data_IF_840329634804
#
_entry.id   IF_840329634804
#
_cell.length_a   1.000
_cell.length_b   1.000
_cell.length_c   1.000
_cell.angle_alpha   90.00
_cell.angle_beta   90.00
_cell.angle_gamma   90.00
#
_symmetry.space_group_name_H-M   'P 1'
#
loop_
_entity.id
_entity.type
_entity.pdbx_description
1 polymer ?
#
# COMPACT_ATOMS: atom_id res chain seq x y z
N UNK A 1 -20.68 5.66 25.43
CA UNK A 1 -20.07 4.92 25.86
C UNK A 1 -19.24 4.72 27.19
N UNK A 2 -18.93 3.51 27.88
CA UNK A 2 -18.24 3.98 28.90
C UNK A 2 -17.28 2.86 29.20
N UNK A 3 -15.88 3.60 29.23
CA UNK A 3 -14.06 2.84 28.88
C UNK A 3 -13.45 2.81 29.52
N UNK A 4 -13.22 1.73 30.50
CA UNK A 4 -12.09 2.07 31.35
C UNK A 4 -10.89 2.78 30.86
N UNK A 5 -10.21 3.19 31.93
CA UNK A 5 -9.45 4.54 31.70
C UNK A 5 -7.93 3.99 31.32
N UNK A 6 -7.28 2.78 31.15
CA UNK A 6 -6.55 1.72 31.15
C UNK A 6 -6.34 0.47 30.11
N UNK A 7 -7.90 0.51 29.44
CA UNK A 7 -8.14 -0.52 28.90
C UNK A 7 -8.36 -1.45 29.39
N UNK A 8 -8.52 -2.74 28.67
CA UNK A 8 -8.83 -3.51 29.58
C UNK A 8 -10.25 -4.47 29.86
N UNK A 9 -10.05 -5.54 30.95
CA UNK A 9 -11.77 -5.95 31.51
C UNK A 9 -11.85 -5.00 32.06
N UNK A 10 -13.20 -4.82 32.63
CA UNK A 10 -14.11 -3.87 33.46
C UNK A 10 -13.77 -4.76 34.65
N UNK A 11 -13.55 -3.87 35.75
CA UNK A 11 -13.32 -4.09 37.35
C UNK A 11 -14.67 -3.46 37.93
N UNK A 12 -15.17 -3.94 38.62
CA UNK A 12 -16.76 -3.36 39.38
C UNK A 12 -16.01 -1.89 40.56
N UNK A 13 -14.65 -1.64 40.91
CA UNK A 13 -14.51 -0.26 41.53
C UNK A 13 -13.54 0.34 40.60
N UNK A 14 -13.73 0.35 39.06
CA UNK A 14 -12.86 1.41 38.60
C UNK A 14 -14.06 2.78 37.70
N UNK A 15 -14.04 4.00 38.07
CA UNK A 15 -14.71 5.07 37.19
C UNK A 15 -13.70 4.86 35.68
N UNK A 16 -15.12 4.77 35.03
CA UNK A 16 -14.97 4.69 33.55
C UNK A 16 -14.94 6.27 33.26
N UNK A 17 -14.23 6.65 31.91
CA UNK A 17 -14.41 7.69 31.18
C UNK A 17 -15.88 7.54 30.51
N UNK A 18 -16.35 8.40 30.74
CA UNK A 18 -17.63 8.79 29.53
C UNK A 18 -17.75 9.36 28.02
N UNK A 19 -17.50 8.84 26.70
CA UNK A 19 -17.07 8.46 25.71
C UNK A 19 -18.19 8.75 24.76
N UNK A 20 -19.08 10.07 24.31
CA UNK A 20 -19.51 10.11 23.20
C UNK A 20 -19.62 9.80 22.13
N UNK A 21 -19.64 8.92 21.50
CA UNK A 21 -19.62 7.81 20.15
C UNK A 21 -20.84 8.67 18.88
N UNK A 22 -21.58 9.65 18.90
CA UNK A 22 -22.42 10.02 18.16
C UNK A 22 -21.73 10.53 17.14
N UNK A 23 -20.82 11.11 17.10
CA UNK A 23 -20.02 11.69 16.32
C UNK A 23 -19.07 10.86 15.65
N UNK A 24 -18.55 9.49 16.05
CA UNK A 24 -17.40 9.04 15.42
C UNK A 24 -18.55 8.16 14.17
N UNK A 25 -17.21 8.35 13.13
CA UNK A 25 -17.29 7.37 12.16
C UNK A 25 -16.64 5.63 12.22
N UNK A 26 -17.39 4.71 11.91
CA UNK A 26 -16.87 3.28 12.15
C UNK A 26 -16.32 3.02 10.43
N UNK A 27 -15.13 2.45 10.66
CA UNK A 27 -14.96 1.61 9.36
C UNK A 27 -14.50 0.57 9.70
N UNK A 28 -15.17 -0.91 9.48
CA UNK A 28 -14.70 -1.98 9.20
C UNK A 28 -14.31 -2.82 8.22
N UNK A 29 -12.93 -3.25 7.68
CA UNK A 29 -12.18 -3.62 6.93
C UNK A 29 -12.00 -5.54 7.24
N UNK A 30 -11.39 -6.12 5.74
CA UNK A 30 -11.58 -7.41 6.07
C UNK A 30 -11.05 -7.82 4.68
N UNK A 31 -10.72 -8.89 4.25
CA UNK A 31 -9.98 -9.17 2.93
C UNK A 31 -11.05 -10.33 2.84
N UNK A 32 -12.17 -10.79 3.21
CA UNK A 32 -13.42 -11.55 2.97
C UNK A 32 -13.53 -12.72 1.97
N UNK A 33 -12.25 -13.10 2.12
CA UNK A 33 -11.47 -14.76 1.54
C UNK A 33 -12.74 -15.77 1.03
N UNK A 34 -13.24 -15.85 -0.22
CA UNK A 34 -14.04 -16.82 -0.26
C UNK A 34 -15.35 -16.00 -0.69
N UNK A 35 -16.22 -15.11 -0.35
CA UNK A 35 -17.10 -14.23 -0.53
C UNK A 35 -17.47 -14.07 -1.79
N UNK A 36 -16.25 -13.74 -3.49
CA UNK A 36 -16.47 -14.27 -4.58
C UNK A 36 -17.48 -15.27 -4.76
N UNK A 37 -17.14 -16.52 -4.29
CA UNK A 37 -17.88 -17.77 -4.75
C UNK A 37 -19.33 -17.68 -3.82
N UNK A 38 -19.24 -17.12 -3.03
CA UNK A 38 -21.03 -17.18 -2.20
C UNK A 38 -21.24 -16.28 -3.42
N UNK A 39 -20.89 -15.03 -3.96
CA UNK A 39 -21.69 -14.02 -4.75
C UNK A 39 -21.67 -14.96 -6.12
N UNK A 40 -21.00 -15.58 -6.59
CA UNK A 40 -20.86 -16.62 -7.72
C UNK A 40 -22.33 -17.44 -7.49
N UNK A 41 -22.35 -17.96 -6.65
CA UNK A 41 -23.60 -18.82 -6.39
C UNK A 41 -24.56 -18.22 -6.38
N UNK A 42 -24.81 -17.08 -6.19
CA UNK A 42 -25.92 -16.25 -5.98
C UNK A 42 -26.33 -15.44 -7.26
N UNK A 43 -25.36 -15.61 -8.42
CA UNK A 43 -25.69 -15.27 -9.65
C UNK A 43 -26.08 -16.28 -10.47
N UNK A 44 -25.80 -17.29 -10.36
CA UNK A 44 -25.75 -18.81 -10.89
C UNK A 44 -27.23 -19.52 -10.97
N UNK A 45 -27.73 -19.10 -9.22
CA UNK A 45 -29.40 -19.76 -9.02
C UNK A 45 -30.09 -18.81 -9.57
N UNK A 46 -29.96 -17.79 -9.93
CA UNK A 46 -30.75 -16.84 -10.43
C UNK A 46 -30.86 -16.91 -12.19
N UNK A 47 -29.99 -17.73 -12.52
CA UNK A 47 -29.38 -17.85 -14.42
C UNK A 47 -30.26 -19.33 -14.93
N UNK A 48 -31.12 -20.06 -13.85
CA UNK A 48 -31.61 -21.57 -14.37
C UNK A 48 -33.17 -20.83 -15.01
N UNK A 49 -32.78 -20.44 -16.29
CA UNK A 49 -33.73 -20.08 -17.13
C UNK A 49 -33.52 -20.27 -18.64
N UNK A 50 -34.25 -20.76 -19.57
CA UNK A 50 -33.97 -21.14 -20.79
C UNK A 50 -32.16 -20.65 -21.60
N UNK A 51 -31.75 -19.47 -21.25
CA UNK A 51 -30.53 -18.86 -21.85
C UNK A 51 -29.14 -19.39 -21.09
N UNK A 52 -29.11 -19.95 -20.34
CA UNK A 52 -28.03 -20.41 -19.44
C UNK A 52 -26.52 -20.83 -20.62
N UNK A 53 -26.42 -19.70 -21.06
CA UNK A 53 -24.70 -19.92 -21.88
C UNK A 53 -23.76 -20.43 -20.76
N UNK A 54 -23.74 -21.76 -20.52
CA UNK A 54 -22.32 -22.29 -19.77
C UNK A 54 -20.99 -21.33 -20.05
N UNK A 55 -20.20 -20.54 -20.00
CA UNK A 55 -19.33 -20.01 -19.85
C UNK A 55 -18.17 -20.60 -19.09
N UNK A 56 -17.61 -21.58 -19.20
CA UNK A 56 -17.16 -22.46 -18.45
C UNK A 56 -15.08 -22.16 -18.53
N UNK A 57 -15.05 -20.82 -18.62
CA UNK A 57 -13.74 -19.92 -18.90
C UNK A 57 -13.85 -18.39 -17.85
N UNK A 58 -13.83 -18.61 -16.57
CA UNK A 58 -13.86 -17.64 -15.45
C UNK A 58 -12.67 -18.20 -14.73
N UNK A 59 -11.08 -18.24 -15.32
CA UNK A 59 -9.86 -17.81 -15.11
C UNK A 59 -9.64 -16.10 -14.41
N UNK A 60 -9.57 -16.08 -13.10
CA UNK A 60 -8.71 -14.78 -11.99
C UNK A 60 -9.18 -13.59 -12.86
N UNK A 61 -9.47 -13.24 -13.67
CA UNK A 61 -10.07 -11.65 -14.17
C UNK A 61 -11.01 -11.10 -13.95
N UNK A 62 -11.66 -11.49 -13.16
CA UNK A 62 -13.07 -11.33 -12.33
C UNK A 62 -13.14 -11.14 -10.94
N UNK A 63 -12.37 -11.28 -10.12
CA UNK A 63 -12.57 -11.66 -8.99
C UNK A 63 -12.98 -9.92 -7.94
N UNK A 64 -12.27 -8.97 -8.69
CA UNK A 64 -12.56 -7.45 -8.08
C UNK A 64 -14.64 -7.01 -8.74
N UNK A 65 -14.40 -7.46 -10.04
CA UNK A 65 -15.68 -7.31 -10.25
C UNK A 65 -16.86 -7.87 -10.16
N UNK A 66 -16.52 -9.36 -9.38
CA UNK A 66 -17.77 -10.33 -8.32
C UNK A 66 -17.87 -9.32 -7.23
N UNK A 67 -17.04 -8.77 -6.23
CA UNK A 67 -16.59 -8.60 -5.11
C UNK A 67 -17.81 -6.88 -5.58
N UNK A 68 -17.41 -6.45 -6.30
CA UNK A 68 -18.29 -4.97 -6.61
C UNK A 68 -19.99 -5.61 -6.44
N UNK A 69 -20.69 -6.62 -6.94
CA UNK A 69 -21.74 -6.97 -6.53
C UNK A 69 -22.30 -7.52 -5.18
N UNK A 70 -21.23 -7.25 -4.34
CA UNK A 70 -21.96 -7.82 -3.03
C UNK A 70 -22.97 -7.12 -2.45
N UNK A 71 -24.02 -7.97 -2.17
CA UNK A 71 -24.85 -7.44 -1.25
C UNK A 71 -25.03 -7.79 0.21
N UNK A 72 -25.77 -7.49 1.19
CA UNK A 72 -25.54 -7.56 2.49
C UNK A 72 -26.10 -8.84 2.78
N UNK A 73 -26.72 -9.68 1.98
CA UNK A 73 -27.32 -11.53 2.38
C UNK A 73 -26.18 -11.90 1.88
N UNK A 74 -25.22 -11.62 1.19
CA UNK A 74 -23.82 -12.32 0.66
C UNK A 74 -22.75 -11.96 1.81
N UNK A 75 -23.01 -11.27 2.63
CA UNK A 75 -22.21 -11.08 4.05
C UNK A 75 -22.78 -12.05 5.20
N UNK A 76 -24.24 -11.99 5.31
CA UNK A 76 -24.97 -12.99 5.96
C UNK A 76 -24.61 -14.29 5.75
N UNK A 77 -24.68 -14.92 4.60
CA UNK A 77 -23.98 -16.13 4.49
C UNK A 77 -22.73 -16.83 4.31
N UNK A 78 -21.57 -15.26 4.27
CA UNK A 78 -20.43 -15.33 4.58
C UNK A 78 -20.24 -15.72 6.07
N UNK A 79 -21.15 -15.10 6.84
CA UNK A 79 -20.85 -15.48 8.74
C UNK A 79 -21.22 -14.18 9.60
N UNK A 80 -21.52 -13.33 8.78
CA UNK A 80 -21.51 -12.09 9.45
C UNK A 80 -22.79 -11.95 10.15
N UNK A 81 -22.82 -11.52 11.01
CA UNK A 81 -24.25 -11.22 11.99
C UNK A 81 -25.19 -10.15 11.49
N UNK A 82 -26.52 -10.61 10.92
CA UNK A 82 -27.26 -9.74 10.59
C UNK A 82 -27.48 -8.51 11.23
N UNK A 83 -27.59 -8.33 12.48
CA UNK A 83 -27.21 -6.92 13.30
C UNK A 83 -26.39 -5.84 12.83
N UNK A 84 -25.41 -6.70 13.05
CA UNK A 84 -24.08 -5.78 12.69
C UNK A 84 -23.65 -5.12 11.15
N UNK A 85 -24.47 -6.36 10.09
CA UNK A 85 -25.03 -5.58 8.70
C UNK A 85 -25.52 -4.25 8.31
N UNK A 86 -26.68 -4.92 9.39
CA UNK A 86 -27.65 -3.56 9.52
C UNK A 86 -27.25 -2.35 10.17
N UNK A 87 -26.33 -2.33 10.62
CA UNK A 87 -25.70 -1.33 11.65
C UNK A 87 -24.64 -0.78 10.61
N UNK A 88 -24.32 -1.39 9.54
CA UNK A 88 -23.52 -0.65 8.80
C UNK A 88 -23.19 -0.78 7.29
N UNK A 89 -24.55 0.23 6.70
CA UNK A 89 -25.31 0.02 5.77
C UNK A 89 -24.56 0.17 4.49
N UNK A 90 -23.11 0.76 4.43
CA UNK A 90 -22.87 1.40 3.32
C UNK A 90 -21.44 -0.11 3.33
N UNK A 91 -21.30 -0.50 2.12
CA UNK A 91 -20.72 -1.76 1.76
C UNK A 91 -19.64 -1.10 0.88
N UNK A 92 -18.85 -0.93 0.73
CA UNK A 92 -17.21 -1.02 -0.21
C UNK A 92 -16.64 -1.51 -0.71
N UNK A 93 -16.27 -1.61 -2.30
CA UNK A 93 -15.23 -2.76 -2.79
C UNK A 93 -13.90 -2.30 -2.69
N UNK A 94 -13.08 -2.83 -2.84
CA UNK A 94 -11.45 -1.98 -3.03
C UNK A 94 -11.06 -2.27 -4.42
N UNK A 95 -9.98 -1.53 -5.25
CA UNK A 95 -9.83 -2.27 -6.62
C UNK A 95 -9.02 -2.67 -6.63
N UNK A 96 -7.83 -3.46 -7.64
CA UNK A 96 -6.87 -3.71 -7.42
C UNK A 96 -6.02 -2.55 -8.17
N UNK A 97 -4.68 -1.95 -6.97
CA UNK A 97 -4.00 -1.00 -7.51
C UNK A 97 -3.17 -1.27 -8.73
N UNK A 98 -3.41 -0.67 -9.78
CA UNK A 98 -2.24 -0.37 -11.09
C UNK A 98 -1.22 0.14 -11.20
N UNK A 99 -0.18 0.06 -12.25
CA UNK A 99 0.79 0.50 -11.92
C UNK A 99 0.67 2.53 -11.39
N UNK A 100 -0.02 2.96 -11.92
CA UNK A 100 -0.35 4.33 -12.04
C UNK A 100 -0.30 4.59 -10.23
N UNK A 101 -1.56 4.15 -9.94
CA UNK A 101 -1.68 4.40 -8.79
C UNK A 101 -0.70 3.66 -7.57
N UNK A 102 0.06 2.66 -7.97
CA UNK A 102 1.28 2.20 -7.00
C UNK A 102 2.49 4.02 -7.15
N UNK A 103 2.58 4.47 -8.37
CA UNK A 103 3.53 5.39 -8.78
C UNK A 103 3.14 6.50 -7.50
N UNK A 104 1.57 6.76 -7.90
CA UNK A 104 1.32 8.15 -7.04
C UNK A 104 1.19 8.12 -5.74
N UNK A 105 1.05 6.44 -4.89
CA UNK A 105 1.19 6.18 -3.61
C UNK A 105 2.62 6.57 -2.82
N UNK A 106 3.72 5.80 -4.03
CA UNK A 106 5.18 6.45 -3.86
C UNK A 106 5.26 8.43 -3.66
N UNK A 107 5.07 8.64 -4.54
CA UNK A 107 5.13 10.64 -4.11
C UNK A 107 4.27 11.25 -4.17
N UNK A 108 2.72 11.00 -3.86
CA UNK A 108 1.63 12.44 -3.93
C UNK A 108 1.50 12.60 -2.65
N UNK A 109 1.33 11.47 -1.47
CA UNK A 109 0.75 11.73 -0.22
C UNK A 109 2.56 12.79 0.34
N UNK A 110 1.84 13.23 1.43
CA UNK A 110 2.82 14.43 2.09
C UNK A 110 3.90 13.91 3.08
N UNK A 111 3.46 12.31 3.58
CA UNK A 111 4.32 11.36 3.78
C UNK A 111 4.93 10.40 2.95
N UNK A 112 4.98 10.67 2.12
CA UNK A 112 4.91 9.40 0.80
C UNK A 112 6.60 8.44 0.92
N UNK A 113 6.57 7.05 0.75
CA UNK A 113 7.44 6.86 1.07
C UNK A 113 9.46 7.07 0.53
N UNK A 114 9.04 7.90 -0.74
CA UNK A 114 9.81 8.34 -1.64
C UNK A 114 10.80 9.70 -0.54
N UNK A 115 9.46 10.51 -0.29
CA UNK A 115 10.02 11.23 0.80
C UNK A 115 10.66 11.21 1.90
N UNK A 116 9.89 10.07 2.43
CA UNK A 116 10.68 10.09 3.76
C UNK A 116 12.25 9.03 3.46
N UNK A 117 12.60 8.56 2.58
CA UNK A 117 13.76 8.10 1.84
C UNK A 117 15.10 9.34 1.68
N UNK A 118 14.38 10.15 1.08
CA UNK A 118 14.46 11.84 0.43
C UNK A 118 15.09 12.47 2.22
N UNK A 119 14.18 12.46 2.81
CA UNK A 119 14.78 13.11 4.21
C UNK A 119 15.83 12.61 4.67
N UNK A 120 16.18 11.09 4.79
CA UNK A 120 17.15 10.45 5.56
C UNK A 120 18.33 10.85 4.97
N UNK A 121 18.53 10.91 3.45
CA UNK A 121 19.74 10.92 2.67
C UNK A 121 20.11 12.23 3.43
N UNK A 122 19.13 13.31 3.15
CA UNK A 122 19.13 15.47 3.35
C UNK A 122 19.79 15.23 4.61
N UNK A 123 19.33 14.26 5.46
CA UNK A 123 20.05 14.72 6.96
C UNK A 123 21.38 14.12 6.92
N UNK A 124 22.02 13.48 5.86
CA UNK A 124 23.66 13.07 5.81
C UNK A 124 23.75 14.30 5.19
N UNK A 125 23.42 15.23 4.58
CA UNK A 125 23.69 15.91 3.81
C UNK A 125 23.90 15.42 1.81
N UNK A 126 23.05 14.48 1.42
CA UNK A 126 23.27 13.96 0.31
C UNK A 126 21.72 13.65 -0.27
N UNK A 127 21.27 14.61 -1.18
CA UNK A 127 20.98 14.71 -1.91
C UNK A 127 20.29 13.00 -2.78
N UNK A 128 18.70 12.36 -2.52
CA UNK A 128 18.28 11.36 -2.76
C UNK A 128 17.29 11.56 -4.52
N UNK A 129 17.96 10.65 -5.70
CA UNK A 129 16.96 11.17 -6.45
C UNK A 129 16.99 9.51 -7.47
N UNK A 130 15.34 9.63 -7.13
CA UNK A 130 14.39 8.30 -7.74
C UNK A 130 14.14 8.39 -8.92
N UNK A 131 14.56 8.09 -10.20
CA UNK A 131 14.28 8.69 -11.23
C UNK A 131 12.59 8.04 -11.76
N UNK A 132 12.09 8.47 -12.40
CA UNK A 132 10.78 7.91 -13.19
C UNK A 132 10.39 6.80 -13.38
N UNK A 133 12.29 6.52 -14.20
CA UNK A 133 11.95 5.27 -14.35
C UNK A 133 11.92 3.67 -13.55
N UNK A 134 12.80 4.11 -12.08
CA UNK A 134 12.67 3.55 -11.30
C UNK A 134 11.10 3.41 -10.46
N UNK A 135 10.77 4.52 -10.56
CA UNK A 135 9.40 4.38 -9.67
C UNK A 135 8.54 3.37 -10.17
N UNK A 136 8.85 2.98 -11.98
CA UNK A 136 7.76 2.34 -12.85
C UNK A 136 8.00 0.83 -12.48
N UNK A 137 9.53 0.50 -12.24
CA UNK A 137 9.91 -0.67 -12.36
C UNK A 137 9.49 -0.91 -10.53
N UNK A 138 9.90 -0.50 -9.85
CA UNK A 138 9.37 -0.39 -8.50
C UNK A 138 7.93 -0.92 -8.53
N UNK A 139 6.78 -0.21 -9.28
CA UNK A 139 5.20 -0.63 -9.07
C UNK A 139 5.22 -2.03 -10.17
N UNK A 140 5.56 -2.09 -11.09
CA UNK A 140 6.00 -3.59 -11.66
C UNK A 140 6.23 -4.79 -10.76
N UNK A 141 7.59 -4.34 -10.19
CA UNK A 141 7.73 -5.50 -9.09
C UNK A 141 6.88 -5.43 -8.13
N UNK A 142 6.40 -5.00 -7.41
CA UNK A 142 5.68 -4.74 -6.49
C UNK A 142 3.88 -5.46 -6.90
N UNK A 143 3.39 -5.11 -7.91
CA UNK A 143 2.25 -5.96 -8.64
C UNK A 143 3.07 -7.41 -9.21
N UNK A 144 4.59 -8.11 -9.54
CA UNK A 144 4.48 -8.85 -9.85
C UNK A 144 4.84 -9.86 -8.50
N UNK A 145 4.86 -9.57 -7.51
CA UNK A 145 4.96 -9.82 -6.37
C UNK A 145 3.67 -10.11 -5.59
N UNK A 146 2.66 -9.50 -6.15
CA UNK A 146 1.61 -10.12 -5.39
C UNK A 146 1.37 -9.07 -4.17
N UNK A 147 2.32 -8.29 -3.52
CA UNK A 147 2.48 -7.50 -2.57
C UNK A 147 1.46 -5.94 -2.42
N UNK A 148 1.04 -5.77 -4.17
CA UNK A 148 0.63 -4.43 -3.72
C UNK A 148 1.28 -3.58 -2.71
N UNK A 149 0.58 -2.31 -2.35
CA UNK A 149 1.21 -1.23 -2.06
C UNK A 149 2.27 -1.44 -0.77
N UNK A 150 1.73 -2.56 0.12
CA UNK A 150 2.59 -2.91 1.38
C UNK A 150 4.37 -3.28 0.83
N UNK A 151 4.16 -4.38 -0.61
CA UNK A 151 5.89 -4.49 -0.64
C UNK A 151 6.54 -3.16 -1.21
N UNK A 152 6.04 -1.83 -1.47
CA UNK A 152 6.70 -1.15 -1.92
C UNK A 152 8.51 -0.42 -0.85
N UNK A 153 7.30 -0.73 0.32
CA UNK A 153 8.72 0.04 0.82
C UNK A 153 9.75 -1.15 0.96
N UNK A 154 9.39 -2.61 1.56
CA UNK A 154 10.39 -3.50 1.29
C UNK A 154 11.18 -3.99 -0.39
N UNK A 155 10.27 -3.24 -1.41
CA UNK A 155 11.52 -3.31 -2.26
C UNK A 155 12.66 -1.52 -2.52
N UNK A 156 12.13 -0.89 -1.77
CA UNK A 156 13.07 0.41 -1.81
C UNK A 156 14.39 0.20 -0.42
N UNK A 157 13.77 -0.09 0.48
CA UNK A 157 14.99 -0.74 1.28
C UNK A 157 16.21 -1.33 0.51
N UNK A 158 15.57 -2.37 0.08
CA UNK A 158 16.43 -3.70 -0.46
C UNK A 158 17.47 -2.82 -1.77
N UNK A 159 17.05 -2.12 -2.24
CA UNK A 159 17.83 -1.19 -3.32
C UNK A 159 18.72 -0.20 -2.46
N UNK A 160 18.11 0.49 -1.31
CA UNK A 160 19.06 1.55 -0.69
C UNK A 160 19.76 1.10 0.58
N UNK A 161 19.67 -0.04 0.89
CA UNK A 161 20.12 -0.96 2.13
C UNK A 161 21.80 -0.46 2.10
N UNK A 162 22.40 -0.53 1.00
CA UNK A 162 23.79 -1.12 1.21
C UNK A 162 24.25 0.58 0.91
N UNK A 163 23.61 1.47 0.50
CA UNK A 163 23.56 2.51 -0.11
C UNK A 163 23.96 3.55 1.47
N UNK A 164 22.42 3.50 2.25
CA UNK A 164 22.10 4.12 3.03
C UNK A 164 23.51 3.55 4.39
N UNK A 165 23.81 2.55 4.67
CA UNK A 165 25.43 2.26 5.01
C UNK A 165 26.29 2.73 4.84
N UNK A 166 26.52 3.08 3.60
CA UNK A 166 27.87 3.55 2.84
C UNK A 166 27.60 5.20 2.92
N UNK A 167 26.34 5.85 2.78
CA UNK A 167 26.64 7.13 3.12
C UNK A 167 27.14 7.90 3.78
N UNK A 168 27.03 7.56 5.59
CA UNK A 168 27.51 8.08 6.31
C UNK A 168 29.27 8.35 6.37
N UNK A 169 29.77 7.11 5.65
CA UNK A 169 31.49 6.97 5.41
C UNK A 169 31.36 8.27 4.58
N UNK A 170 31.11 8.88 3.48
CA UNK A 170 31.34 9.02 2.11
C UNK A 170 31.03 10.89 1.81
N UNK A 171 32.31 11.85 2.70
CA UNK A 171 32.35 12.74 2.75
C UNK A 171 32.07 13.87 1.29
N UNK A 172 32.50 13.41 0.56
CA UNK A 172 32.01 14.02 -0.84
C UNK A 172 31.23 13.55 -1.50
N UNK A 173 30.46 13.10 -1.04
CA UNK A 173 29.02 12.46 -1.49
C UNK A 173 28.24 13.91 -1.84
N UNK A 174 27.96 14.01 -3.01
CA UNK A 174 26.73 15.09 -3.40
C UNK A 174 25.17 14.23 -3.53
N UNK A 175 25.09 12.99 -4.29
CA UNK A 175 23.49 13.11 -4.86
C UNK A 175 23.93 11.39 -4.77
N UNK A 176 22.45 10.99 -4.56
CA UNK A 176 22.60 9.36 -5.12
C UNK A 176 21.80 9.20 -6.21
N UNK A 177 22.03 8.75 -7.01
CA UNK A 177 20.90 8.59 -8.35
C UNK A 177 20.05 6.94 -8.37
N UNK A 178 19.15 6.94 -8.19
CA UNK A 178 18.49 4.91 -8.30
C UNK A 178 17.47 5.43 -9.99
N UNK A 179 18.17 4.46 -10.53
CA UNK A 179 17.49 4.23 -12.03
C UNK A 179 16.63 2.72 -12.15
N UNK A 180 16.44 2.88 -13.32
CA UNK A 180 15.48 0.98 -13.62
C UNK A 180 16.25 0.32 -13.38
N UNK A 181 17.82 0.18 -13.70
CA UNK A 181 18.76 -1.02 -13.96
C UNK A 181 18.89 -1.05 -12.02
N UNK A 182 18.87 -0.50 -11.26
CA UNK A 182 18.49 -0.66 -10.05
C UNK A 182 17.98 -1.39 -9.14
N UNK A 183 16.88 -0.93 -9.87
CA UNK A 183 15.51 -1.86 -9.57
C UNK A 183 16.02 -3.04 -9.62
N UNK A 184 16.08 -3.42 -10.90
CA UNK A 184 16.36 -4.91 -11.82
C UNK A 184 17.40 -5.89 -10.94
N UNK A 185 18.63 -4.94 -10.79
CA UNK A 185 19.37 -5.35 -9.58
C UNK A 185 20.38 -5.64 -10.67
N UNK A 186 20.76 -5.36 -11.82
CA UNK A 186 21.61 -5.14 -12.99
C UNK A 186 22.66 -3.97 -12.92
N UNK A 187 22.67 -3.22 -11.81
CA UNK A 187 23.38 -1.80 -11.54
C UNK A 187 23.17 -1.60 -9.71
N UNK A 188 23.80 -0.84 -9.46
CA UNK A 188 23.97 -0.21 -8.06
C UNK A 188 23.71 1.56 -8.19
N UNK A 189 22.67 2.03 -7.45
CA UNK A 189 23.01 3.25 -7.43
C UNK A 189 24.00 3.82 -8.05
N UNK A 190 24.31 5.23 -8.69
CA UNK A 190 24.74 5.71 -8.64
C UNK A 190 25.49 7.01 -7.63
N UNK A 191 26.25 6.73 -7.53
CA UNK A 191 26.98 8.20 -6.53
C UNK A 191 27.43 9.28 -7.48
N UNK A 192 27.25 10.43 -7.15
CA UNK A 192 27.52 11.58 -7.96
C UNK A 192 28.52 12.30 -6.80
N UNK A 193 30.08 12.54 -6.42
CA UNK A 193 30.76 13.67 -6.03
C UNK A 193 30.78 14.88 -6.00
N UNK A 194 30.65 15.80 -5.04
CA UNK A 194 31.46 17.25 -5.08
C UNK A 194 32.45 17.18 -6.17
N UNK A 195 32.57 18.07 -7.42
CA UNK A 195 33.83 18.90 -8.05
C UNK A 195 34.40 19.66 -7.43
N UNK A 196 34.93 19.51 -6.78
CA UNK A 196 36.70 20.50 -6.40
C UNK A 196 37.20 21.21 -7.78
N UNK A 197 36.48 22.10 -8.20
CA UNK A 197 36.85 22.78 -9.31
C UNK A 197 37.08 23.64 -8.99
N UNK A 198 37.70 24.32 -7.66
CA UNK A 198 38.26 25.57 -6.83
C UNK A 198 39.77 25.23 -6.82
N UNK A 199 40.68 25.03 -7.47
CA UNK A 199 42.59 25.36 -7.65
C UNK A 199 43.43 25.36 -8.49
N UNK A 200 42.59 26.76 -9.73
CA UNK A 200 43.70 26.54 -10.56
C UNK A 200 43.59 28.47 -11.01
N UNK A 201 43.18 29.01 -10.25
CA UNK A 201 43.23 30.73 -10.79
C UNK A 201 43.49 31.36 -9.43
N UNK A 202 44.66 30.78 -8.87
CA UNK A 202 45.63 32.30 -7.86
C UNK A 202 46.83 31.64 -8.27
N UNK A 203 47.44 31.87 -9.90
CA UNK A 203 49.12 31.80 -9.47
C UNK A 203 49.28 32.65 -11.15
N UNK A 204 49.18 33.84 -11.10
CA UNK A 204 49.52 34.85 -12.21
C UNK A 204 49.68 35.89 -11.97
#
# INVERSE_FOLDING_TARGET
ASVPPQGGRKHPQQEFLQVDTSNILFICGGAFSGLDEIIRSRSEEKGIGFEATVTKNFESKNVAETIKKVKPEDLIKYGLIPEFIGRLPVIASLEELDEEALITILTQPKNSLTKQFMKLFEMENVELDIREDALKEIAKKAISMKTGARGLRSIIENILLDTMYQVPSEIELEKVVVDSACVKGESKPLYVYRNDNKTQEENN
#
